data_IF_059404926073
#
_entry.id   IF_059404926073
#
_cell.length_a   1.000
_cell.length_b   1.000
_cell.length_c   1.000
_cell.angle_alpha   90.00
_cell.angle_beta   90.00
_cell.angle_gamma   90.00
#
_symmetry.space_group_name_H-M   'P 1'
#
loop_
_entity.id
_entity.type
_entity.pdbx_description
1 polymer ?
#
# COMPACT_ATOMS: atom_id res chain seq x y z
N UNK A 1 5.74 -0.19 -15.76
CA UNK A 1 5.33 1.42 -16.17
C UNK A 1 6.54 2.26 -16.05
N UNK A 2 7.35 3.11 -17.12
CA UNK A 2 8.42 4.04 -16.46
C UNK A 2 7.77 4.88 -15.66
N UNK A 3 8.57 4.43 -14.16
CA UNK A 3 8.57 5.01 -13.08
C UNK A 3 9.54 6.60 -13.05
N UNK A 4 9.10 7.38 -13.32
CA UNK A 4 9.94 8.66 -13.46
C UNK A 4 9.92 9.37 -12.06
N UNK A 5 11.37 10.11 -12.02
CA UNK A 5 11.32 10.52 -10.51
C UNK A 5 10.39 11.90 -10.84
N UNK A 6 10.15 12.46 -11.82
CA UNK A 6 9.14 13.97 -11.80
C UNK A 6 7.56 13.68 -11.20
N UNK A 7 7.42 11.78 -11.40
CA UNK A 7 5.71 11.82 -10.87
C UNK A 7 6.11 12.26 -9.19
N UNK A 8 4.80 12.97 -8.73
CA UNK A 8 4.61 13.03 -7.10
C UNK A 8 4.66 11.60 -6.67
N UNK A 9 5.05 11.39 -5.28
CA UNK A 9 4.24 10.18 -4.67
C UNK A 9 2.66 10.07 -4.80
N UNK A 10 2.30 10.85 -4.18
CA UNK A 10 0.68 10.65 -4.30
C UNK A 10 -0.05 10.36 -5.82
N UNK A 11 0.44 10.53 -6.81
CA UNK A 11 -0.23 10.38 -8.40
C UNK A 11 0.65 8.37 -8.23
N UNK A 12 1.58 8.32 -8.00
CA UNK A 12 2.51 7.06 -7.88
C UNK A 12 1.06 5.99 -6.80
N UNK A 13 1.19 6.37 -5.89
CA UNK A 13 -0.08 6.20 -5.33
C UNK A 13 -1.60 5.73 -5.34
N UNK A 14 -1.89 6.41 -5.98
CA UNK A 14 -3.24 6.87 -6.77
C UNK A 14 -3.26 5.90 -8.19
N UNK A 15 -1.94 5.45 -8.91
CA UNK A 15 -1.89 4.58 -9.58
C UNK A 15 -1.95 3.12 -9.43
N UNK A 16 -0.58 3.21 -8.57
CA UNK A 16 -0.73 1.53 -7.86
C UNK A 16 -1.00 1.68 -6.51
N UNK A 17 -2.18 0.48 -6.25
CA UNK A 17 -2.17 0.34 -4.79
C UNK A 17 -1.48 -0.36 -4.00
N UNK A 18 -0.32 -0.68 -4.41
CA UNK A 18 1.07 -1.44 -3.72
C UNK A 18 2.00 -0.21 -3.29
N UNK A 19 1.84 -0.02 -4.05
CA UNK A 19 2.91 1.54 -4.09
C UNK A 19 2.52 2.15 -2.36
N UNK A 20 1.50 2.35 -2.05
CA UNK A 20 1.24 2.65 -0.70
C UNK A 20 1.81 1.64 0.54
N UNK A 21 2.04 0.90 0.43
CA UNK A 21 2.56 0.02 0.87
C UNK A 21 4.28 -0.16 1.10
N UNK A 22 4.50 0.34 -0.04
CA UNK A 22 6.01 0.52 -0.14
C UNK A 22 6.52 1.30 0.44
N UNK A 23 5.82 2.79 0.33
CA UNK A 23 6.02 4.11 0.61
C UNK A 23 5.50 3.74 2.05
N UNK A 24 5.11 3.36 2.94
CA UNK A 24 5.05 3.02 4.15
C UNK A 24 6.13 2.32 4.83
N UNK A 25 6.59 1.27 4.40
CA UNK A 25 7.68 0.81 4.22
C UNK A 25 8.48 0.81 4.71
N UNK A 26 9.18 2.24 3.51
CA UNK A 26 10.11 2.97 3.24
C UNK A 26 10.15 4.33 4.19
N UNK A 27 8.99 4.85 5.04
CA UNK A 27 9.14 5.71 5.31
C UNK A 27 8.38 7.24 4.93
N UNK A 28 8.26 7.00 3.55
CA UNK A 28 7.76 8.28 2.49
C UNK A 28 6.04 8.46 2.38
N UNK A 29 5.97 9.60 3.08
CA UNK A 29 4.93 10.54 3.13
C UNK A 29 4.21 10.73 1.42
N UNK A 30 3.54 9.27 1.20
CA UNK A 30 2.49 10.03 0.00
C UNK A 30 0.91 10.08 0.16
N UNK A 31 1.01 10.86 1.40
CA UNK A 31 -0.30 11.59 1.73
C UNK A 31 -0.86 12.92 1.76
N UNK A 32 0.21 13.17 3.41
CA UNK A 32 -0.35 14.35 3.36
C UNK A 32 0.84 15.82 2.84
N UNK A 33 1.93 14.87 2.49
CA UNK A 33 3.66 15.25 1.93
C UNK A 33 3.51 15.11 0.45
N UNK A 34 2.11 14.22 -0.15
CA UNK A 34 2.45 13.09 -1.36
C UNK A 34 2.72 14.15 -2.78
N UNK A 35 2.49 15.60 -2.55
CA UNK A 35 2.64 16.38 -3.27
C UNK A 35 4.09 16.84 -3.78
N UNK A 36 5.08 15.81 -3.03
CA UNK A 36 6.53 15.97 -3.67
C UNK A 36 6.86 14.84 -4.66
N UNK A 37 7.33 15.08 -5.58
CA UNK A 37 8.10 14.19 -6.62
C UNK A 37 8.87 13.27 -6.00
N UNK A 38 8.78 11.69 -6.66
CA UNK A 38 9.79 10.70 -6.12
C UNK A 38 11.09 10.96 -5.79
N UNK A 39 11.69 11.65 -6.17
CA UNK A 39 13.00 11.81 -5.94
C UNK A 39 12.97 13.02 -4.65
N UNK A 40 12.41 14.25 -5.00
CA UNK A 40 12.28 14.86 -3.17
C UNK A 40 12.12 14.09 -2.50
N UNK A 41 10.95 12.97 -2.33
CA UNK A 41 10.73 12.29 -1.07
C UNK A 41 11.79 11.16 -0.50
N UNK A 42 12.69 10.60 -1.56
CA UNK A 42 13.79 10.16 -1.69
C UNK A 42 14.56 10.61 -0.94
N UNK A 43 15.08 11.62 -1.59
CA UNK A 43 16.29 12.59 -0.69
C UNK A 43 16.02 13.09 0.78
N UNK A 44 14.64 13.23 0.70
CA UNK A 44 13.96 14.18 2.81
C UNK A 44 14.25 12.62 3.60
N UNK A 45 14.01 11.12 2.25
CA UNK A 45 13.86 10.19 3.48
C UNK A 45 15.39 9.73 3.56
N UNK A 46 16.18 10.01 3.22
CA UNK A 46 18.06 9.35 2.80
C UNK A 46 17.43 7.93 2.36
N UNK A 47 16.56 7.85 1.12
CA UNK A 47 16.83 6.69 0.31
C UNK A 47 17.37 6.80 -1.17
N UNK A 48 18.31 5.82 -0.93
CA UNK A 48 18.29 5.24 -2.92
C UNK A 48 17.42 5.80 -4.02
N UNK A 49 17.45 6.06 -4.85
CA UNK A 49 16.37 5.93 -5.48
C UNK A 49 15.87 4.79 -6.31
N UNK A 50 16.99 3.98 -6.28
CA UNK A 50 17.22 2.49 -7.14
C UNK A 50 16.45 2.04 -6.69
N UNK A 51 16.60 1.68 -5.02
CA UNK A 51 16.05 1.19 -3.60
C UNK A 51 14.34 0.83 -3.99
N UNK A 52 14.36 2.64 -4.14
CA UNK A 52 12.58 2.61 -4.24
C UNK A 52 12.00 2.34 -5.55
N UNK A 53 12.86 2.33 -6.12
CA UNK A 53 12.44 2.16 -8.03
C UNK A 53 12.03 -0.03 -7.47
N UNK A 54 13.48 -0.29 -7.22
CA UNK A 54 13.01 -1.90 -7.24
C UNK A 54 11.57 -2.17 -5.99
N UNK A 55 11.28 -1.85 -5.06
CA UNK A 55 10.72 -2.49 -3.92
C UNK A 55 9.34 -1.70 -4.91
N UNK A 56 8.99 -1.02 -5.38
CA UNK A 56 7.86 -0.49 -6.41
C UNK A 56 7.80 -1.54 -7.04
N UNK A 57 8.39 -2.05 -8.41
CA UNK A 57 8.39 -2.61 -9.11
C UNK A 57 8.02 -4.31 -8.93
N UNK A 58 8.78 -4.84 -7.96
CA UNK A 58 8.96 -6.01 -7.05
C UNK A 58 7.49 -6.25 -6.56
N UNK A 59 7.08 -4.97 -5.78
CA UNK A 59 5.57 -4.84 -5.49
C UNK A 59 4.67 -5.29 -6.68
N UNK A 60 4.45 -4.16 -7.37
CA UNK A 60 4.13 -4.78 -8.89
C UNK A 60 3.94 -5.66 -9.45
N UNK A 61 5.04 -6.80 -9.66
CA UNK A 61 5.41 -8.16 -10.04
C UNK A 61 4.25 -8.88 -8.83
N UNK A 62 4.90 -9.07 -7.69
CA UNK A 62 4.12 -9.94 -7.11
C UNK A 62 2.55 -10.03 -6.60
N UNK A 63 2.12 -8.46 -7.27
CA UNK A 63 0.80 -8.56 -7.23
C UNK A 63 -0.18 -9.18 -8.51
N UNK A 64 0.91 -9.29 -10.01
CA UNK A 64 0.57 -9.74 -10.90
C UNK A 64 0.64 -11.42 -10.80
N UNK A 65 1.52 -12.07 -10.34
CA UNK A 65 1.77 -13.07 -9.95
C UNK A 65 1.02 -14.06 -9.05
N UNK A 66 0.25 -13.05 -8.39
CA UNK A 66 -0.81 -14.09 -7.69
C UNK A 66 -2.33 -14.32 -8.22
N UNK A 67 -2.33 -13.65 -9.29
CA UNK A 67 -3.34 -13.52 -10.44
C UNK A 67 -3.26 -15.22 -10.55
N UNK A 68 -3.61 -16.44 -10.56
CA UNK A 68 -3.46 -17.25 -11.16
C UNK A 68 -4.98 -18.11 -11.42
N UNK A 69 -5.75 -18.41 -12.66
CA UNK A 69 -7.01 -18.51 -12.52
C UNK A 69 -6.63 -20.25 -12.05
N UNK A 70 -7.36 -20.38 -10.42
CA UNK A 70 -7.88 -21.67 -10.05
C UNK A 70 -9.15 -21.99 -10.03
N UNK A 71 -9.48 -23.04 -10.60
CA UNK A 71 -10.79 -23.34 -10.44
C UNK A 71 -11.53 -24.60 -8.85
N UNK A 72 -11.79 -23.41 -8.25
CA UNK A 72 -12.57 -23.74 -6.96
C UNK A 72 -13.53 -24.34 -6.76
N UNK A 73 -14.02 -25.23 -8.00
CA UNK A 73 -15.04 -26.32 -8.20
C UNK A 73 -14.33 -27.89 -7.54
N UNK A 74 -13.14 -27.76 -8.13
CA UNK A 74 -12.50 -28.90 -8.71
C UNK A 74 -11.67 -29.23 -8.08
N UNK A 75 -11.15 -28.76 -7.16
CA UNK A 75 -10.27 -28.57 -5.83
C UNK A 75 -10.51 -28.98 -4.61
N UNK A 76 -9.54 -30.41 -3.96
CA UNK A 76 -9.66 -30.66 -2.98
C UNK A 76 -10.09 -29.48 -1.80
N UNK A 77 -11.08 -30.09 -1.32
CA UNK A 77 -11.76 -29.06 0.10
C UNK A 77 -10.71 -28.41 1.09
N UNK A 78 -9.22 -29.07 1.52
CA UNK A 78 -8.17 -28.62 2.20
C UNK A 78 -7.66 -27.55 1.62
N UNK A 79 -7.29 -27.75 0.24
CA UNK A 79 -6.66 -27.08 -0.55
C UNK A 79 -7.82 -25.65 -0.54
N UNK A 80 -8.75 -25.77 -0.80
CA UNK A 80 -9.86 -24.66 -0.67
C UNK A 80 -10.06 -23.78 1.06
N UNK A 81 -10.17 -24.77 1.52
CA UNK A 81 -9.88 -24.13 3.19
C UNK A 81 -8.52 -23.45 3.35
N UNK A 82 -7.69 -23.87 2.76
CA UNK A 82 -5.80 -23.18 2.96
C UNK A 82 -5.82 -22.26 2.34
N UNK A 83 -6.24 -21.59 1.18
CA UNK A 83 -6.40 -20.44 0.08
C UNK A 83 -7.24 -19.86 1.24
N UNK A 84 -8.78 -19.91 1.45
CA UNK A 84 -9.07 -18.93 2.45
C UNK A 84 -8.56 -18.08 3.52
N UNK A 85 -7.85 -19.16 4.14
CA UNK A 85 -7.03 -18.61 5.37
C UNK A 85 -6.32 -17.93 5.48
N UNK A 86 -4.79 -18.32 4.14
CA UNK A 86 -3.70 -18.08 3.92
C UNK A 86 -3.81 -16.45 3.12
N UNK A 87 -4.37 -16.39 2.26
CA UNK A 87 -5.14 -15.48 1.19
C UNK A 87 -5.85 -14.64 1.83
N UNK A 88 -7.20 -14.84 1.86
CA UNK A 88 -8.16 -14.02 2.57
C UNK A 88 -8.18 -13.53 3.89
N UNK A 89 -8.37 -14.00 5.04
CA UNK A 89 -8.44 -13.96 6.68
C UNK A 89 -6.98 -13.34 6.85
N UNK A 90 -5.94 -13.72 5.85
CA UNK A 90 -4.56 -13.37 6.42
C UNK A 90 -4.51 -11.86 6.15
N UNK A 91 -4.72 -12.27 4.78
CA UNK A 91 -4.93 -10.50 4.20
C UNK A 91 -5.59 -9.15 5.04
N UNK A 92 -7.49 -10.03 5.05
CA UNK A 92 -8.13 -8.73 5.84
C UNK A 92 -7.11 -8.67 7.33
N UNK A 93 -6.62 -9.49 7.93
CA UNK A 93 -5.88 -9.34 9.82
C UNK A 93 -4.70 -8.37 9.31
N UNK A 94 -4.44 -8.47 8.32
CA UNK A 94 -3.16 -7.16 7.95
C UNK A 94 -3.16 -6.05 7.72
N UNK A 95 -4.43 -6.02 6.77
CA UNK A 95 -5.11 -4.69 6.57
C UNK A 95 -6.05 -3.96 7.74
N UNK A 96 -6.35 -4.53 8.28
CA UNK A 96 -7.29 -3.84 9.69
C UNK A 96 -6.25 -3.36 10.30
N UNK A 97 -5.22 -4.21 10.31
CA UNK A 97 -4.07 -3.68 11.43
C UNK A 97 -3.32 -2.59 11.37
N UNK A 98 -3.00 -2.52 9.74
CA UNK A 98 -2.37 -1.91 9.32
C UNK A 98 -3.03 -0.33 9.35
N UNK A 99 -4.85 -0.20 8.67
CA UNK A 99 -5.87 1.01 8.68
C UNK A 99 -5.63 1.64 10.08
N UNK A 100 -5.22 0.70 11.24
CA UNK A 100 -5.65 1.25 12.61
C UNK A 100 -4.44 2.72 12.69
N UNK A 101 -3.18 2.93 12.40
CA UNK A 101 -2.69 3.40 12.91
C UNK A 101 -2.59 4.99 11.39
N UNK A 102 -3.13 4.57 10.35
CA UNK A 102 -3.56 5.19 9.24
C UNK A 102 -4.19 5.90 9.65
N UNK A 103 -5.55 5.64 10.13
CA UNK A 103 -6.75 5.59 10.56
C UNK A 103 -6.21 7.59 11.87
N UNK A 104 -5.28 6.77 12.49
CA UNK A 104 -4.81 7.60 13.63
C UNK A 104 -3.96 8.76 13.63
N UNK A 105 -3.14 8.52 11.94
CA UNK A 105 -2.67 9.79 11.65
C UNK A 105 -3.84 10.77 10.61
N UNK A 106 -4.56 10.20 10.07
CA UNK A 106 -5.66 11.06 9.50
C UNK A 106 -6.15 12.13 10.74
N UNK A 107 -6.55 11.23 11.56
CA UNK A 107 -7.19 12.10 12.85
C UNK A 107 -6.61 13.22 13.17
N UNK A 108 -4.94 12.97 13.51
CA UNK A 108 -4.37 13.68 14.06
C UNK A 108 -4.23 14.98 13.33
N UNK A 109 -4.24 15.02 12.25
CA UNK A 109 -3.77 16.03 10.93
C UNK A 109 -4.99 16.53 10.67
N UNK A 110 -6.40 15.83 10.88
CA UNK A 110 -7.29 16.73 10.08
C UNK A 110 -9.18 16.61 10.65
N UNK A 111 -8.65 16.11 12.52
CA UNK A 111 -9.54 15.73 12.96
C UNK A 111 -10.01 17.11 13.40
N UNK A 112 -9.25 18.35 13.78
CA UNK A 112 -9.89 19.74 14.31
C UNK A 112 -10.75 19.87 13.20
N UNK A 113 -10.36 20.32 12.23
CA UNK A 113 -11.42 20.61 11.00
C UNK A 113 -12.62 19.88 10.35
N UNK A 114 -12.73 18.54 11.05
CA UNK A 114 -13.26 17.53 10.41
C UNK A 114 -13.80 16.65 11.33
N UNK A 115 -14.78 17.23 12.47
CA UNK A 115 -15.71 16.82 13.34
C UNK A 115 -16.55 14.98 13.29
N UNK A 116 -16.78 15.05 12.55
CA UNK A 116 -17.31 13.89 11.60
C UNK A 116 -16.48 12.60 11.47
N UNK A 117 -15.32 12.88 11.73
CA UNK A 117 -14.05 11.79 11.96
C UNK A 117 -14.54 11.02 13.03
N UNK A 118 -14.69 11.67 14.33
CA UNK A 118 -15.07 11.50 15.27
C UNK A 118 -16.29 9.74 15.72
N UNK A 119 -16.82 9.86 14.80
CA UNK A 119 -17.97 9.01 14.47
C UNK A 119 -17.23 7.55 13.77
N UNK A 120 -16.15 7.66 12.88
CA UNK A 120 -15.79 6.19 12.68
C UNK A 120 -14.06 5.30 13.42
N UNK A 121 -14.02 6.52 14.58
CA UNK A 121 -12.75 5.65 15.47
C UNK A 121 -13.14 4.23 16.47
#
# INVERSE_FOLDING_TARGET
MSMTAEKTVRELALENTTATRVFEKLGIDYCCGGNKSLGEACRASNLAMEEVIDSLEMAEEAEHAAQKDRNWQTEPLADFVAHIKNTHHKYTREEMARLVPLLDKVFSVHGKNHPELQNVS
#
